data_IF_973114836905
#
_entry.id   IF_973114836905
#
_cell.length_a   1.000
_cell.length_b   1.000
_cell.length_c   1.000
_cell.angle_alpha   90.00
_cell.angle_beta   90.00
_cell.angle_gamma   90.00
#
_symmetry.space_group_name_H-M   'P 1'
#
loop_
_entity.id
_entity.type
_entity.pdbx_description
1 polymer ?
#
# COMPACT_ATOMS: atom_id res chain seq x y z
N UNK A 1 10.62 10.49 1.92
CA UNK A 1 9.68 9.79 1.35
C UNK A 1 8.55 10.52 0.60
N UNK A 2 8.46 10.42 -0.88
CA UNK A 2 8.03 11.53 -1.50
C UNK A 2 6.47 10.54 -1.39
N UNK A 3 5.51 11.54 -1.75
CA UNK A 3 3.76 10.83 -2.09
C UNK A 3 3.98 9.49 -3.23
N UNK A 4 4.34 9.89 -4.04
CA UNK A 4 4.58 9.06 -5.25
C UNK A 4 5.65 7.53 -4.78
N UNK A 5 6.99 7.69 -3.99
CA UNK A 5 7.64 6.50 -3.34
C UNK A 5 6.37 5.67 -2.61
N UNK A 6 5.87 6.32 -1.49
CA UNK A 6 4.49 5.52 -0.94
C UNK A 6 3.50 4.65 -2.09
N UNK A 7 3.01 5.41 -2.96
CA UNK A 7 2.22 4.66 -3.94
C UNK A 7 3.17 3.90 -4.81
N UNK A 8 3.83 3.99 -5.25
CA UNK A 8 4.64 2.80 -5.83
C UNK A 8 5.16 1.85 -4.83
N UNK A 9 5.52 2.46 -3.72
CA UNK A 9 5.80 1.05 -2.89
C UNK A 9 4.69 0.18 -2.14
N UNK A 10 3.57 0.59 -2.48
CA UNK A 10 2.03 0.38 -2.13
C UNK A 10 1.88 -1.09 -3.09
N UNK A 11 1.98 -0.07 -4.51
CA UNK A 11 1.53 -1.35 -5.63
C UNK A 11 2.69 -2.29 -5.55
N UNK A 12 3.72 -1.67 -5.36
CA UNK A 12 5.11 -3.24 -5.85
C UNK A 12 4.59 -3.99 -4.77
N UNK A 13 5.43 -3.29 -3.22
CA UNK A 13 5.33 -4.43 -1.75
C UNK A 13 4.05 -5.24 -1.25
N UNK A 14 3.10 -4.29 -0.93
CA UNK A 14 1.80 -4.63 -0.57
C UNK A 14 0.88 -5.49 -1.85
N UNK A 15 0.58 -4.91 -2.81
CA UNK A 15 -0.15 -5.36 -4.12
C UNK A 15 0.63 -6.45 -4.78
N UNK A 16 1.34 -6.76 -4.73
CA UNK A 16 2.58 -7.59 -5.50
C UNK A 16 2.35 -6.91 -7.08
N UNK A 17 2.26 -5.83 -7.52
CA UNK A 17 2.36 -5.56 -9.02
C UNK A 17 3.64 -5.08 -9.58
N UNK A 18 3.82 -5.14 -10.62
CA UNK A 18 5.27 -4.71 -11.21
C UNK A 18 4.65 -3.17 -12.44
N UNK A 19 5.76 -2.81 -12.29
CA UNK A 19 5.14 -1.16 -13.22
C UNK A 19 5.77 -2.05 -14.67
N UNK A 20 4.94 -1.34 -15.72
CA UNK A 20 5.49 -2.01 -17.23
C UNK A 20 5.29 -0.48 -17.81
N UNK A 21 6.08 -0.53 -18.92
CA UNK A 21 5.92 0.19 -20.28
C UNK A 21 4.63 -0.23 -20.92
N UNK A 22 3.45 0.68 -21.23
CA UNK A 22 2.54 0.36 -22.15
C UNK A 22 2.61 1.34 -23.59
N UNK A 23 3.02 -0.08 -24.21
CA UNK A 23 3.54 0.39 -25.89
C UNK A 23 2.78 0.44 -27.29
N UNK A 24 1.62 0.71 -26.37
CA UNK A 24 0.44 0.44 -27.13
C UNK A 24 0.09 2.46 -28.43
N UNK A 25 0.47 3.06 -27.52
CA UNK A 25 0.98 4.66 -28.32
C UNK A 25 2.19 4.58 -28.16
N UNK A 26 3.25 4.50 -29.25
CA UNK A 26 4.69 4.63 -29.58
C UNK A 26 5.18 6.05 -29.36
N UNK A 27 4.35 6.69 -29.49
CA UNK A 27 5.03 8.50 -29.13
C UNK A 27 4.78 8.82 -27.75
N UNK A 28 3.79 8.19 -27.21
CA UNK A 28 3.67 8.90 -25.84
C UNK A 28 3.23 7.04 -24.75
N UNK A 29 4.49 6.53 -24.03
CA UNK A 29 4.48 5.09 -23.68
C UNK A 29 4.08 5.98 -21.85
N UNK A 30 2.65 4.97 -21.83
CA UNK A 30 2.19 5.64 -20.64
C UNK A 30 2.64 3.98 -19.77
N UNK A 31 3.09 4.32 -17.86
CA UNK A 31 3.13 3.53 -17.18
C UNK A 31 2.00 2.41 -16.21
N UNK A 32 1.92 1.42 -16.49
CA UNK A 32 0.60 0.31 -16.51
C UNK A 32 1.10 -0.11 -14.81
N UNK A 33 0.47 -0.66 -14.03
CA UNK A 33 0.73 -1.51 -12.70
C UNK A 33 0.04 -2.96 -13.70
N UNK A 34 0.69 -3.91 -13.51
CA UNK A 34 0.31 -5.48 -13.94
C UNK A 34 0.77 -6.56 -13.01
N UNK A 35 -0.47 -7.12 -12.57
CA UNK A 35 -0.47 -8.18 -12.03
C UNK A 35 0.21 -10.02 -12.57
N UNK A 36 1.36 -10.01 -12.29
CA UNK A 36 2.26 -10.99 -13.42
C UNK A 36 1.81 -12.44 -12.61
N UNK A 37 0.88 -12.20 -11.34
CA UNK A 37 0.85 -14.12 -10.99
C UNK A 37 -0.96 -14.34 -10.95
N UNK A 38 -1.30 -13.00 -11.41
CA UNK A 38 -3.21 -13.49 -12.34
C UNK A 38 -2.41 -13.25 -13.63
N UNK A 39 -1.29 -12.79 -14.38
CA UNK A 39 -1.66 -12.41 -15.61
C UNK A 39 -2.57 -11.58 -16.21
N UNK A 40 -2.72 -10.16 -15.04
CA UNK A 40 -4.21 -9.68 -15.45
C UNK A 40 -3.19 -8.01 -15.51
N UNK A 41 -4.03 -7.27 -16.64
CA UNK A 41 -3.73 -5.34 -16.33
C UNK A 41 -4.79 -4.94 -15.48
N UNK A 42 -4.17 -4.19 -14.79
CA UNK A 42 -4.60 -3.26 -13.26
C UNK A 42 -4.92 -2.31 -14.28
N UNK A 43 -4.46 -1.14 -14.98
CA UNK A 43 -4.63 -0.11 -14.62
C UNK A 43 -2.91 1.03 -14.92
N UNK A 44 -4.00 2.12 -15.33
CA UNK A 44 -2.07 3.05 -16.06
C UNK A 44 -1.89 3.85 -14.12
N UNK A 45 -0.64 3.94 -14.20
CA UNK A 45 -0.33 4.29 -12.69
C UNK A 45 -0.83 5.16 -12.17
N UNK A 46 -1.49 6.09 -13.11
CA UNK A 46 -1.59 7.71 -12.90
C UNK A 46 -3.25 7.56 -12.19
N UNK A 47 -3.57 6.59 -12.57
CA UNK A 47 -5.47 6.02 -12.00
C UNK A 47 -5.39 5.67 -10.65
N UNK A 48 -4.31 5.36 -9.97
CA UNK A 48 -4.53 4.31 -8.76
C UNK A 48 -3.87 5.37 -7.90
N UNK A 49 -4.59 6.00 -6.89
CA UNK A 49 -3.82 6.85 -5.96
C UNK A 49 -4.36 6.84 -4.38
N UNK A 50 -4.17 5.55 -3.94
CA UNK A 50 -4.19 5.43 -2.53
C UNK A 50 -4.39 6.54 -1.67
N UNK A 51 -3.52 7.48 -1.35
CA UNK A 51 -3.39 9.13 -0.58
C UNK A 51 -4.32 10.01 -1.23
N UNK A 52 -5.09 9.83 -2.18
CA UNK A 52 -6.37 11.12 -2.47
C UNK A 52 -7.58 9.75 -2.75
N UNK A 53 -7.28 9.24 -2.93
CA UNK A 53 -8.92 8.10 -2.66
C UNK A 53 -8.91 7.06 -1.76
N UNK A 54 -9.81 6.92 -0.95
CA UNK A 54 -10.29 5.91 -0.07
C UNK A 54 -10.68 4.86 -0.78
N UNK A 55 -11.08 4.73 -1.97
CA UNK A 55 -11.26 3.53 -2.70
C UNK A 55 -9.78 2.74 -2.66
N UNK A 56 -8.77 3.21 -3.25
CA UNK A 56 -7.58 2.85 -3.61
C UNK A 56 -7.01 2.45 -1.87
N UNK A 57 -7.44 3.10 -1.31
CA UNK A 57 -6.37 2.96 0.24
C UNK A 57 -7.18 1.47 1.11
N UNK A 58 -8.54 1.37 0.81
CA UNK A 58 -9.20 0.00 0.91
C UNK A 58 -8.60 -1.30 -0.01
N UNK A 59 -8.31 -1.18 -1.00
CA UNK A 59 -8.16 -2.17 -1.44
C UNK A 59 -6.72 -2.40 -0.61
N UNK A 60 -5.74 -1.72 -0.28
CA UNK A 60 -4.42 -1.94 0.32
C UNK A 60 -4.82 -2.90 1.99
N UNK A 61 -6.03 -2.23 2.48
CA UNK A 61 -6.49 -3.11 3.60
C UNK A 61 -6.59 -4.24 3.09
N UNK A 62 -7.96 -4.95 2.11
CA UNK A 62 -8.21 -5.98 1.54
C UNK A 62 -6.76 -6.99 1.13
N UNK A 63 -6.09 -6.37 0.21
CA UNK A 63 -4.45 -7.02 0.29
C UNK A 63 -4.35 -7.52 1.32
N UNK A 64 -3.73 -6.84 2.61
CA UNK A 64 -3.28 -7.04 3.52
C UNK A 64 -3.94 -8.04 4.56
N UNK A 65 -5.24 -8.07 4.74
CA UNK A 65 -6.38 -9.26 5.09
C UNK A 65 -5.77 -10.35 5.45
N UNK A 66 -5.72 -10.63 6.45
CA UNK A 66 -5.85 -12.33 7.23
C UNK A 66 -4.17 -12.45 7.29
N UNK A 67 -3.47 -11.09 7.20
CA UNK A 67 -1.85 -11.31 7.74
C UNK A 67 -1.30 -10.13 8.50
N UNK A 68 -2.19 -8.41 8.60
CA UNK A 68 -2.02 -8.02 8.89
C UNK A 68 -3.30 -6.95 8.99
N UNK A 69 -3.88 -7.08 10.46
CA UNK A 69 -4.85 -5.59 10.05
C UNK A 69 -4.62 -4.39 10.26
N UNK A 70 -5.00 -3.58 9.82
CA UNK A 70 -5.12 -1.86 9.70
C UNK A 70 -6.38 -1.33 10.75
N UNK A 71 -6.30 -0.31 11.59
CA UNK A 71 -7.27 0.12 12.30
C UNK A 71 -6.76 1.59 12.12
N UNK A 72 -8.02 2.60 11.41
CA UNK A 72 -8.15 4.00 11.71
C UNK A 72 -8.73 4.62 12.69
N UNK A 73 -8.33 5.16 13.71
CA UNK A 73 -8.78 6.38 14.62
C UNK A 73 -8.84 7.35 14.02
N UNK A 74 -9.96 8.25 14.35
CA UNK A 74 -10.20 9.38 14.33
C UNK A 74 -9.85 10.17 15.11
N UNK A 75 -9.46 11.30 15.15
CA UNK A 75 -8.88 12.57 16.34
C UNK A 75 -9.32 13.74 15.91
N UNK A 76 -9.05 14.52 17.05
CA UNK A 76 -9.36 16.02 16.83
C UNK A 76 -8.63 16.72 15.99
N UNK A 77 -7.13 16.54 15.93
CA UNK A 77 -5.98 16.91 14.89
C UNK A 77 -5.68 15.88 13.43
N UNK A 78 -6.60 14.89 13.50
CA UNK A 78 -6.66 13.88 12.32
C UNK A 78 -6.89 12.40 12.54
N UNK A 79 -5.54 11.73 12.26
CA UNK A 79 -6.46 9.76 12.22
C UNK A 79 -5.18 9.62 12.19
N UNK A 80 -5.09 8.25 13.10
CA UNK A 80 -4.14 7.48 13.30
C UNK A 80 -4.37 6.05 12.49
N UNK A 81 -3.36 5.48 12.07
CA UNK A 81 -3.52 4.66 11.56
C UNK A 81 -2.54 3.40 12.48
N UNK A 82 -3.11 2.18 12.92
CA UNK A 82 -2.37 1.15 13.80
C UNK A 82 -2.06 0.13 13.00
N UNK A 83 -1.18 -0.52 12.60
CA UNK A 83 -1.21 -1.36 11.70
C UNK A 83 -0.28 -3.18 12.74
N UNK A 84 -1.02 -3.65 12.85
CA UNK A 84 -0.92 -5.11 13.59
C UNK A 84 -0.68 -6.38 13.27
N UNK A 85 0.23 -7.36 13.56
CA UNK A 85 -0.22 -8.66 13.01
C UNK A 85 -0.82 -9.65 13.55
N UNK A 86 -1.58 -10.00 12.73
CA UNK A 86 -2.92 -11.17 13.08
C UNK A 86 -2.55 -12.53 13.63
N UNK A 87 -1.43 -12.63 12.80
CA UNK A 87 -1.14 -14.15 13.23
C UNK A 87 1.02 -14.40 13.82
N UNK A 88 0.39 -15.16 14.84
CA UNK A 88 1.84 -15.26 15.76
C UNK A 88 1.91 -14.47 16.23
N UNK A 89 3.27 -13.63 16.84
CA UNK A 89 3.49 -13.11 17.82
C UNK A 89 2.74 -11.79 17.50
N UNK A 90 1.65 -11.40 17.82
CA UNK A 90 0.59 -10.57 17.70
C UNK A 90 1.00 -9.47 18.31
N UNK A 91 1.90 -8.43 17.44
CA UNK A 91 2.73 -7.07 18.02
C UNK A 91 1.91 -6.20 17.15
N UNK A 92 2.16 -4.99 17.58
CA UNK A 92 2.69 -3.68 16.55
C UNK A 92 3.14 -3.58 15.64
N UNK A 93 2.59 -3.33 14.40
CA UNK A 93 4.20 -3.44 13.17
C UNK A 93 4.15 -1.67 13.31
N UNK A 94 3.14 -1.28 13.65
CA UNK A 94 3.14 0.80 12.84
C UNK A 94 1.57 1.21 13.62
N UNK A 95 2.16 2.69 14.19
CA UNK A 95 1.44 3.71 14.74
C UNK A 95 1.70 4.81 14.38
N UNK A 96 0.49 5.27 13.40
CA UNK A 96 1.19 6.67 12.58
C UNK A 96 -0.02 7.77 12.67
N UNK A 97 0.37 8.91 13.01
CA UNK A 97 -0.69 9.99 12.47
C UNK A 97 -0.48 10.57 11.58
N UNK A 98 -1.73 11.11 10.50
CA UNK A 98 -1.73 11.49 9.41
C UNK A 98 -2.72 12.71 9.28
N UNK A 99 -3.52 12.81 8.86
CA UNK A 99 -4.57 14.18 7.82
C UNK A 99 -5.95 13.58 7.32
N UNK A 100 -5.64 12.70 6.95
CA UNK A 100 -6.72 11.66 5.77
C UNK A 100 -6.59 10.20 6.60
N UNK A 101 -7.54 10.27 6.42
CA UNK A 101 -7.60 8.30 7.01
C UNK A 101 -6.90 7.12 5.95
N UNK A 102 -6.96 7.90 4.47
CA UNK A 102 -6.00 7.27 3.71
C UNK A 102 -5.18 6.91 3.67
N UNK A 103 -4.29 8.64 3.96
CA UNK A 103 -3.03 8.87 4.36
C UNK A 103 -2.40 8.19 5.40
N UNK A 104 -3.45 7.61 6.50
CA UNK A 104 -3.38 6.65 7.53
C UNK A 104 -3.08 5.63 7.45
N UNK A 105 -3.91 4.60 6.52
CA UNK A 105 -3.95 3.38 5.89
C UNK A 105 -3.19 2.98 5.02
N UNK A 106 -2.24 4.26 4.05
CA UNK A 106 -1.33 3.70 3.44
C UNK A 106 0.19 3.94 4.16
N UNK A 107 0.38 4.97 5.31
CA UNK A 107 1.89 5.15 5.94
C UNK A 107 1.73 3.57 6.44
N UNK A 108 0.55 3.01 7.56
CA UNK A 108 0.64 2.15 8.68
C UNK A 108 0.88 1.28 7.61
N UNK A 109 0.12 0.60 6.44
CA UNK A 109 0.73 -0.47 5.66
C UNK A 109 2.26 -0.42 5.07
N UNK A 110 2.89 0.69 4.39
CA UNK A 110 3.98 0.33 4.22
C UNK A 110 4.93 0.00 5.39
N UNK A 111 4.98 1.05 6.32
CA UNK A 111 5.57 0.55 7.42
C UNK A 111 5.42 -0.76 8.36
N UNK A 112 4.56 -1.58 8.06
CA UNK A 112 4.03 -3.11 8.10
C UNK A 112 4.96 -3.56 7.07
N UNK A 113 5.48 -3.67 6.48
CA UNK A 113 5.55 -4.20 5.52
C UNK A 113 6.99 -3.82 5.59
N UNK A 114 7.20 -3.09 5.85
CA UNK A 114 9.06 -2.96 6.16
C UNK A 114 9.58 -3.47 6.97
N UNK A 115 8.47 -3.49 7.99
CA UNK A 115 9.50 -4.83 9.53
C UNK A 115 8.53 -5.81 9.30
N UNK A 116 8.29 -6.50 8.45
CA UNK A 116 7.85 -7.76 8.25
C UNK A 116 8.64 -8.29 7.19
N UNK A 117 9.84 -8.11 6.24
CA UNK A 117 10.82 -7.77 5.36
C UNK A 117 11.44 -8.18 6.53
N UNK A 118 12.26 -7.05 6.75
CA UNK A 118 13.60 -7.23 7.80
C UNK A 118 13.41 -8.05 8.58
N UNK A 119 12.05 -8.73 9.39
CA UNK A 119 12.06 -10.20 10.23
C UNK A 119 12.09 -11.53 8.73
N UNK A 120 12.06 -11.14 7.90
CA UNK A 120 12.25 -12.39 6.70
C UNK A 120 13.52 -12.68 6.53
N UNK A 121 14.54 -11.54 6.21
CA UNK A 121 15.90 -11.56 6.05
C UNK A 121 16.70 -11.91 7.36
N UNK A 122 16.35 -11.79 8.43
CA UNK A 122 17.32 -11.75 9.52
C UNK A 122 16.96 -13.16 10.74
N UNK A 123 16.03 -13.95 10.09
CA UNK A 123 15.47 -15.66 10.59
C UNK A 123 16.13 -15.93 9.49
#
# INVERSE_FOLDING_TARGET
>A
MTEQQIIETLATEVMGWVIQDDYRDHLNPRKIYFDEINSKWIGYVEDWNPLEDLNHAFEVVEKLRGSISILVESFPDGYEGLARKEFGDCRVLAEISAKTPQEAICKAAMEAVTQSSWSRNNA
#
